data_IF_344877847198
#
_entry.id   IF_344877847198
#
_cell.length_a   1.000
_cell.length_b   1.000
_cell.length_c   1.000
_cell.angle_alpha   90.00
_cell.angle_beta   90.00
_cell.angle_gamma   90.00
#
_symmetry.space_group_name_H-M   'P 1'
#
loop_
_entity.id
_entity.type
_entity.pdbx_description
1 polymer ?
#
# COMPACT_ATOMS: atom_id res chain seq x y z
N UNK A 1 2.39 29.02 7.75
CA UNK A 1 2.67 27.32 7.70
C UNK A 1 1.16 27.11 7.71
N UNK A 2 0.54 27.20 6.56
CA UNK A 2 -0.83 26.56 6.26
C UNK A 2 -0.59 25.93 4.73
N UNK A 3 0.94 25.90 4.62
CA UNK A 3 1.27 25.18 3.02
C UNK A 3 1.29 23.88 2.93
N UNK A 4 1.42 23.03 4.00
CA UNK A 4 1.28 21.89 4.23
C UNK A 4 -0.12 21.54 4.60
N UNK A 5 -0.42 20.54 3.58
CA UNK A 5 -2.00 20.19 3.38
C UNK A 5 -2.19 18.95 4.82
N UNK A 6 -1.43 18.47 5.35
CA UNK A 6 -1.28 17.67 6.60
C UNK A 6 -1.09 18.60 7.78
N UNK A 7 -1.27 19.72 7.81
CA UNK A 7 -0.41 20.14 9.00
C UNK A 7 -1.45 20.14 10.84
N UNK A 8 -3.11 19.90 10.35
CA UNK A 8 -3.78 19.18 11.22
C UNK A 8 -2.97 17.78 11.99
N UNK A 9 -2.36 17.02 11.50
CA UNK A 9 -1.60 15.77 11.88
C UNK A 9 -0.87 16.26 13.09
N UNK A 10 -0.25 17.73 13.23
CA UNK A 10 0.18 17.67 14.85
C UNK A 10 -0.42 17.79 16.07
N UNK A 11 -2.36 17.79 16.24
CA UNK A 11 -2.88 17.59 16.98
C UNK A 11 -2.67 16.32 17.34
N UNK A 12 -2.63 15.98 18.58
CA UNK A 12 -2.91 14.81 19.69
C UNK A 12 -4.15 14.22 19.20
N UNK A 13 -4.01 12.67 19.72
CA UNK A 13 -5.61 12.13 20.28
C UNK A 13 -5.74 11.88 21.02
N UNK A 14 -7.20 11.69 21.82
CA UNK A 14 -7.17 11.57 22.82
C UNK A 14 -6.28 10.49 23.62
N UNK A 15 -5.65 10.17 24.63
CA UNK A 15 -4.97 9.29 25.44
C UNK A 15 -5.82 7.56 25.20
N UNK A 16 -6.97 7.55 25.60
CA UNK A 16 -7.63 6.48 25.64
C UNK A 16 -8.00 6.06 24.13
N UNK A 17 -8.03 6.84 23.22
CA UNK A 17 -7.65 6.31 21.78
C UNK A 17 -6.64 5.86 21.33
N UNK A 18 -6.03 6.30 21.76
CA UNK A 18 -4.08 6.19 21.36
C UNK A 18 -4.40 4.71 22.33
N UNK A 19 -4.43 4.32 22.91
CA UNK A 19 -4.27 3.12 23.98
C UNK A 19 -5.04 1.89 23.10
N UNK A 20 -6.30 2.56 22.97
CA UNK A 20 -7.23 1.43 21.91
C UNK A 20 -6.15 0.97 20.85
N UNK A 21 -5.88 1.69 19.95
CA UNK A 21 -5.40 1.76 18.98
C UNK A 21 -3.68 0.98 19.22
N UNK A 22 -3.24 1.34 20.48
CA UNK A 22 -1.92 0.69 20.42
C UNK A 22 -2.43 -0.92 20.88
N UNK A 23 -3.24 -0.98 21.37
CA UNK A 23 -3.37 -2.63 21.81
C UNK A 23 -4.37 -3.34 20.84
N UNK A 24 -4.28 -3.10 19.42
CA UNK A 24 -5.44 -3.52 18.34
C UNK A 24 -7.12 -3.58 18.84
N UNK A 25 -7.33 -2.96 19.38
CA UNK A 25 -9.10 -2.98 19.53
C UNK A 25 -9.69 -2.05 19.08
N UNK A 26 -9.79 -2.07 17.38
CA UNK A 26 -9.91 -1.22 16.73
C UNK A 26 -11.48 -1.11 16.74
N UNK A 27 -12.20 -1.96 16.92
CA UNK A 27 -14.04 -1.77 17.10
C UNK A 27 -14.30 -1.21 17.76
N UNK A 28 -13.27 -1.09 19.35
CA UNK A 28 -13.52 -0.01 19.89
C UNK A 28 -13.30 1.36 19.94
N UNK A 29 -11.88 1.41 19.48
CA UNK A 29 -11.69 2.85 18.60
C UNK A 29 -12.04 3.74 17.43
N UNK A 30 -12.88 2.42 16.81
CA UNK A 30 -13.78 3.21 15.76
C UNK A 30 -14.98 4.08 16.07
N UNK A 31 -15.71 3.12 17.08
CA UNK A 31 -16.74 3.56 17.90
C UNK A 31 -16.48 4.82 18.91
N UNK A 32 -15.54 4.43 19.27
CA UNK A 32 -15.01 5.94 20.24
C UNK A 32 -14.84 7.40 19.33
N UNK A 33 -13.66 7.34 18.41
CA UNK A 33 -13.62 7.91 17.01
C UNK A 33 -15.13 8.72 16.30
N UNK A 34 -15.71 7.71 16.26
CA UNK A 34 -17.41 8.14 15.46
C UNK A 34 -18.21 9.13 16.64
N UNK A 35 -17.98 8.88 17.99
CA UNK A 35 -18.49 9.89 19.16
C UNK A 35 -17.89 10.58 19.34
N UNK A 36 -16.14 11.15 19.16
CA UNK A 36 -15.45 12.40 19.36
C UNK A 36 -15.66 13.02 17.89
N UNK A 37 -15.92 12.65 16.86
CA UNK A 37 -16.10 13.31 15.47
C UNK A 37 -17.73 13.97 15.65
N UNK A 38 -18.23 13.35 16.29
CA UNK A 38 -20.02 14.24 16.54
C UNK A 38 -20.04 16.02 17.23
N UNK A 39 -18.96 15.86 18.26
CA UNK A 39 -18.49 16.98 19.11
C UNK A 39 -17.11 17.76 18.65
N UNK A 40 -16.41 17.68 17.70
CA UNK A 40 -15.37 18.06 17.15
C UNK A 40 -16.10 18.92 15.96
N UNK A 41 -14.36 20.03 16.05
CA UNK A 41 -15.09 21.09 15.15
C UNK A 41 -13.75 21.44 14.29
N UNK A 42 -13.43 21.63 13.12
CA UNK A 42 -12.24 22.88 12.67
C UNK A 42 -11.26 21.16 11.93
N UNK A 43 -9.63 21.92 12.51
CA UNK A 43 -8.70 21.01 12.41
C UNK A 43 -8.69 19.80 13.22
N UNK A 44 -9.23 19.94 14.58
CA UNK A 44 -9.47 18.80 14.93
C UNK A 44 -10.41 17.63 14.52
N UNK A 45 -11.58 18.10 14.00
CA UNK A 45 -12.45 17.32 13.45
C UNK A 45 -11.65 16.44 12.33
N UNK A 46 -10.72 17.34 11.34
CA UNK A 46 -10.47 16.66 10.20
C UNK A 46 -9.11 15.68 11.16
N UNK A 47 -8.48 15.69 12.10
CA UNK A 47 -7.42 15.37 12.69
C UNK A 47 -8.18 13.91 12.91
N UNK A 48 -9.32 13.47 13.65
CA UNK A 48 -10.42 12.81 13.99
C UNK A 48 -10.96 11.61 12.59
N UNK A 49 -11.45 12.33 11.91
CA UNK A 49 -11.75 12.10 10.29
C UNK A 49 -11.07 11.54 9.87
N UNK A 50 -9.53 11.93 9.58
CA UNK A 50 -8.25 11.37 9.14
C UNK A 50 -7.71 9.86 9.81
N UNK A 51 -8.03 9.75 11.08
CA UNK A 51 -8.19 8.69 11.81
C UNK A 51 -9.16 7.65 11.79
N UNK A 52 -10.17 7.86 11.95
CA UNK A 52 -11.14 6.91 11.22
C UNK A 52 -10.61 6.02 9.93
N UNK A 53 -9.80 6.89 8.76
CA UNK A 53 -10.09 6.43 7.59
C UNK A 53 -8.77 5.71 8.01
N UNK A 54 -7.65 6.61 8.21
CA UNK A 54 -6.28 5.21 8.74
C UNK A 54 -6.77 4.01 9.24
N UNK A 55 -7.99 4.00 10.11
CA UNK A 55 -8.12 2.49 11.11
C UNK A 55 -8.97 1.90 9.88
N UNK A 56 -9.53 2.02 9.58
CA UNK A 56 -10.51 1.42 7.84
C UNK A 56 -9.68 0.89 7.53
N UNK A 57 -8.43 1.54 6.73
CA UNK A 57 -7.17 0.82 5.72
C UNK A 57 -6.59 -0.21 6.44
N UNK A 58 -6.22 -0.50 7.40
CA UNK A 58 -5.97 -1.88 8.45
C UNK A 58 -7.03 -2.91 8.34
N UNK A 59 -7.77 -2.75 7.65
CA UNK A 59 -9.12 -4.10 7.34
C UNK A 59 -8.31 -4.34 6.06
N UNK A 60 -8.15 -3.40 5.24
CA UNK A 60 -8.28 -3.71 3.60
C UNK A 60 -6.54 -4.24 3.40
N UNK A 61 -5.82 -3.59 4.34
CA UNK A 61 -4.15 -4.01 3.97
C UNK A 61 -3.71 -5.24 4.93
N UNK A 62 -5.02 -5.68 5.83
CA UNK A 62 -4.34 -7.17 6.84
C UNK A 62 -5.98 -7.45 6.65
N UNK A 63 -6.33 -8.18 5.38
CA UNK A 63 -7.32 -8.93 5.05
C UNK A 63 -7.98 -10.10 5.22
N UNK A 64 -6.40 -11.34 5.75
CA UNK A 64 -6.83 -12.74 5.78
C UNK A 64 -6.74 -12.78 7.08
N UNK A 65 -7.29 -13.98 7.49
CA UNK A 65 -7.13 -14.97 8.71
C UNK A 65 -5.56 -15.64 8.47
N UNK A 66 -5.44 -15.77 9.42
CA UNK A 66 -3.89 -17.30 9.17
C UNK A 66 -4.86 -18.72 8.66
N UNK A 67 -5.78 -18.87 8.61
CA UNK A 67 -6.48 -19.75 7.91
C UNK A 67 -6.59 -19.93 6.31
N UNK A 68 -6.96 -18.46 6.09
CA UNK A 68 -7.44 -18.00 4.22
C UNK A 68 -5.85 -17.59 4.59
N UNK A 69 -5.30 -16.76 4.56
CA UNK A 69 -3.55 -16.83 4.42
C UNK A 69 -2.77 -18.16 4.24
N UNK A 70 -3.07 -19.26 5.11
CA UNK A 70 -1.98 -21.02 5.25
C UNK A 70 -3.07 -21.56 3.47
N UNK A 71 -4.47 -21.16 3.40
CA UNK A 71 -4.67 -21.89 2.13
C UNK A 71 -4.35 -21.03 0.76
N UNK A 72 -3.54 -19.62 0.82
CA UNK A 72 -3.12 -18.80 0.04
C UNK A 72 -1.27 -19.63 -0.53
N UNK A 73 -1.34 -19.92 0.54
CA UNK A 73 0.20 -20.03 0.50
C UNK A 73 0.58 -21.64 0.35
N UNK A 74 -0.28 -22.37 1.07
CA UNK A 74 -0.30 -23.99 0.41
C UNK A 74 -0.62 -24.21 -0.74
N UNK A 75 -1.05 -23.26 -1.59
CA UNK A 75 -1.32 -23.28 -2.77
C UNK A 75 -0.13 -23.17 -3.87
N UNK A 76 0.94 -22.55 -3.42
CA UNK A 76 2.24 -21.90 -4.14
C UNK A 76 3.32 -22.46 -3.47
N UNK A 77 3.42 -23.52 -2.54
CA UNK A 77 4.60 -23.97 -1.47
C UNK A 77 4.31 -25.22 -1.31
N UNK A 78 4.94 -26.17 -2.18
CA UNK A 78 5.12 -27.90 -1.95
C UNK A 78 5.31 -28.12 -0.42
N UNK A 79 4.01 -28.99 0.11
CA UNK A 79 4.38 -29.64 1.00
C UNK A 79 4.31 -28.75 2.39
N UNK A 80 3.72 -27.29 2.39
CA UNK A 80 3.27 -26.41 3.38
C UNK A 80 2.68 -26.70 4.65
N UNK A 81 3.04 -27.28 5.73
CA UNK A 81 2.08 -27.59 6.77
C UNK A 81 1.77 -26.55 7.38
N UNK A 82 0.04 -26.83 8.14
CA UNK A 82 -0.42 -25.52 9.42
C UNK A 82 1.07 -25.30 10.09
N UNK A 83 1.66 -26.22 10.73
CA UNK A 83 2.27 -25.91 11.52
C UNK A 83 3.94 -25.16 11.70
N UNK A 84 4.55 -25.27 9.88
CA UNK A 84 5.48 -24.71 9.55
C UNK A 84 4.82 -23.31 9.36
N UNK A 85 3.77 -22.97 9.05
CA UNK A 85 3.21 -21.53 8.25
C UNK A 85 3.16 -20.72 9.09
N UNK A 86 2.56 -21.20 11.05
CA UNK A 86 2.63 -20.60 12.07
C UNK A 86 4.10 -20.30 12.67
N UNK A 87 4.92 -20.83 12.35
CA UNK A 87 6.23 -21.10 12.65
C UNK A 87 6.76 -19.64 11.92
N UNK A 88 6.67 -19.65 10.13
CA UNK A 88 6.36 -18.35 9.68
C UNK A 88 6.21 -17.33 10.33
N UNK A 89 4.81 -17.33 10.75
CA UNK A 89 4.58 -16.27 11.36
C UNK A 89 5.06 -15.88 12.84
N UNK A 90 5.85 -16.60 13.35
CA UNK A 90 6.31 -16.33 14.57
C UNK A 90 7.44 -16.14 14.73
N UNK A 91 8.26 -16.45 13.60
CA UNK A 91 10.12 -16.23 12.84
C UNK A 91 9.65 -14.90 12.65
N UNK A 92 9.16 -13.94 11.68
CA UNK A 92 8.45 -12.64 11.41
C UNK A 92 8.47 -12.88 9.81
N UNK A 93 8.88 -14.26 8.99
CA UNK A 93 8.41 -14.06 7.51
C UNK A 93 7.28 -13.59 7.01
N UNK A 94 6.15 -14.09 7.75
CA UNK A 94 5.07 -13.50 7.54
C UNK A 94 4.87 -12.23 8.37
N UNK A 95 4.15 -11.21 7.58
CA UNK A 95 3.65 -9.81 8.13
C UNK A 95 2.37 -10.23 8.77
N UNK A 96 2.18 -9.31 10.06
CA UNK A 96 0.98 -9.83 10.48
C UNK A 96 0.57 -9.03 11.47
N UNK A 97 -1.02 -8.29 11.84
CA UNK A 97 -1.33 -7.95 12.93
C UNK A 97 -1.57 -8.23 14.28
N UNK A 98 -2.53 -7.75 15.14
CA UNK A 98 -3.54 -8.52 15.89
C UNK A 98 -4.47 -7.32 16.30
N UNK A 99 -5.77 -7.61 15.56
CA UNK A 99 -6.62 -6.84 15.41
C UNK A 99 -7.66 -7.39 16.45
N UNK A 100 -8.56 -6.54 17.08
CA UNK A 100 -9.50 -7.42 17.85
C UNK A 100 -9.34 -8.68 18.65
N UNK A 101 -8.12 -8.55 19.13
CA UNK A 101 -7.62 -10.10 19.13
C UNK A 101 -7.47 -10.98 18.39
N UNK A 102 -7.73 -11.04 16.75
CA UNK A 102 -6.93 -11.93 16.01
C UNK A 102 -5.87 -11.39 15.46
N UNK A 103 -5.17 -12.58 15.12
CA UNK A 103 -4.43 -12.63 13.96
C UNK A 103 -4.55 -11.87 12.40
N UNK A 104 -4.35 -10.95 12.03
CA UNK A 104 -4.77 -10.70 10.09
C UNK A 104 -3.43 -10.60 9.77
N UNK A 105 -3.35 -11.00 8.79
CA UNK A 105 -1.95 -11.18 7.40
C UNK A 105 -2.35 -10.35 6.98
N UNK A 106 -1.37 -9.66 6.22
CA UNK A 106 -0.26 -8.72 4.96
C UNK A 106 -1.18 -8.97 3.98
N UNK A 107 -1.87 -7.78 2.84
CA UNK A 107 -2.39 -9.01 1.69
C UNK A 107 -0.97 -8.92 0.68
N UNK A 108 -0.08 -8.44 1.05
CA UNK A 108 1.08 -8.96 -0.17
C UNK A 108 2.39 -9.93 1.11
N UNK A 109 1.95 -10.40 1.93
CA UNK A 109 2.62 -11.39 2.77
C UNK A 109 3.28 -12.38 1.51
N UNK A 110 2.61 -12.89 0.81
CA UNK A 110 3.47 -14.18 -0.13
C UNK A 110 4.52 -14.05 -0.85
N UNK A 111 4.58 -13.18 -1.30
CA UNK A 111 6.07 -12.69 -1.80
C UNK A 111 7.01 -12.09 -1.00
N UNK A 112 6.35 -11.50 0.22
CA UNK A 112 7.56 -11.04 1.68
C UNK A 112 7.99 -12.16 1.75
N UNK A 113 7.19 -13.09 2.15
CA UNK A 113 7.69 -14.36 2.82
C UNK A 113 8.67 -14.93 2.32
N UNK A 114 8.58 -15.21 0.62
CA UNK A 114 9.23 -15.71 0.36
C UNK A 114 10.64 -14.92 -0.21
N UNK A 115 10.77 -13.44 0.17
CA UNK A 115 12.05 -12.90 0.11
C UNK A 115 12.12 -12.50 1.65
N UNK A 116 12.16 -12.31 2.62
CA UNK A 116 12.51 -12.73 3.99
C UNK A 116 12.82 -14.01 4.14
N UNK A 117 12.34 -15.04 4.01
CA UNK A 117 12.79 -16.40 3.71
C UNK A 117 12.83 -17.28 2.56
N UNK A 118 13.79 -17.12 1.77
CA UNK A 118 14.43 -17.78 0.46
C UNK A 118 14.42 -19.04 0.15
N UNK A 119 14.42 -19.85 1.52
CA UNK A 119 14.17 -21.51 1.55
C UNK A 119 13.06 -22.03 0.80
N UNK A 120 12.03 -20.98 1.47
CA UNK A 120 10.88 -21.45 0.57
C UNK A 120 10.53 -21.74 -1.08
N UNK A 121 11.76 -20.68 -1.63
CA UNK A 121 12.03 -20.63 -3.13
C UNK A 121 12.10 -21.99 -3.95
N UNK A 122 12.67 -22.84 -3.03
CA UNK A 122 13.35 -24.18 -3.55
C UNK A 122 11.83 -25.01 -3.53
N UNK A 123 10.70 -24.54 -2.93
CA UNK A 123 9.34 -25.24 -2.86
C UNK A 123 8.36 -24.65 -3.33
N UNK A 124 8.71 -23.32 -4.00
CA UNK A 124 7.65 -22.61 -4.36
C UNK A 124 6.82 -23.41 -6.08
N UNK A 125 5.85 -23.44 -6.01
CA UNK A 125 5.15 -24.02 -7.30
C UNK A 125 4.98 -23.18 -8.63
N UNK A 126 5.06 -21.64 -8.70
CA UNK A 126 5.23 -21.18 -9.15
C UNK A 126 7.21 -20.55 -9.78
N UNK A 127 6.68 -21.16 -11.06
CA UNK A 127 8.35 -20.69 -11.83
C UNK A 127 8.27 -19.00 -11.73
N UNK A 128 9.93 -18.67 -11.49
CA UNK A 128 9.58 -17.22 -11.49
C UNK A 128 9.78 -16.66 -13.05
N UNK A 129 8.93 -15.47 -13.17
CA UNK A 129 8.48 -15.44 -14.69
C UNK A 129 9.80 -14.46 -15.35
N UNK A 130 10.82 -15.27 -15.96
CA UNK A 130 11.89 -14.65 -16.69
C UNK A 130 11.98 -13.47 -17.29
N UNK A 131 10.38 -12.55 -17.29
CA UNK A 131 10.58 -11.07 -18.33
C UNK A 131 10.71 -10.58 -16.86
N UNK A 132 9.77 -10.89 -15.87
CA UNK A 132 9.95 -10.22 -14.57
C UNK A 132 11.36 -9.83 -13.96
N UNK A 133 11.82 -11.31 -13.98
CA UNK A 133 13.44 -11.31 -13.72
C UNK A 133 14.03 -10.58 -13.85
N UNK A 134 13.92 -10.22 -15.58
CA UNK A 134 15.22 -9.57 -15.87
C UNK A 134 14.73 -8.09 -16.28
N UNK A 135 13.41 -7.80 -16.09
CA UNK A 135 12.84 -6.38 -15.85
C UNK A 135 13.68 -6.05 -14.35
N UNK A 136 13.46 -6.64 -13.48
CA UNK A 136 14.02 -6.47 -12.18
C UNK A 136 15.17 -5.98 -11.96
N UNK A 137 16.22 -6.94 -12.45
CA UNK A 137 17.49 -6.84 -12.80
C UNK A 137 18.34 -5.58 -14.01
N UNK A 138 17.08 -4.76 -14.55
CA UNK A 138 17.05 -3.85 -15.17
C UNK A 138 17.30 -2.54 -14.56
N UNK A 139 16.10 -3.15 -13.96
CA UNK A 139 15.83 -1.32 -12.87
C UNK A 139 16.89 -1.55 -11.93
N UNK A 140 17.00 -2.59 -11.30
CA UNK A 140 18.25 -2.66 -10.23
C UNK A 140 19.47 -2.15 -10.73
N UNK A 141 19.94 -2.62 -12.15
CA UNK A 141 21.31 -2.18 -12.38
C UNK A 141 20.98 -0.61 -12.61
N UNK A 142 19.74 0.08 -13.44
CA UNK A 142 19.45 1.15 -13.58
C UNK A 142 19.75 2.17 -12.53
N UNK A 143 18.78 1.88 -11.82
CA UNK A 143 19.23 2.57 -10.12
C UNK A 143 20.36 2.65 -9.30
N UNK A 144 21.82 1.96 -9.25
CA UNK A 144 22.87 1.89 -8.96
C UNK A 144 23.21 2.67 -10.14
N UNK A 145 23.58 2.96 -11.21
CA UNK A 145 24.23 3.88 -12.56
C UNK A 145 23.32 5.44 -12.01
N UNK A 146 21.98 5.30 -11.37
CA UNK A 146 21.51 6.66 -11.43
C UNK A 146 22.16 7.10 -10.03
N UNK A 147 22.50 6.53 -8.76
CA UNK A 147 23.41 6.76 -7.28
C UNK A 147 24.53 7.09 -7.71
N UNK A 148 25.17 6.21 -8.96
CA UNK A 148 26.71 6.79 -9.28
C UNK A 148 26.89 7.67 -10.40
N UNK A 149 26.16 8.42 -10.40
CA UNK A 149 25.89 9.02 -11.64
C UNK A 149 26.34 8.99 -12.56
N UNK A 150 25.96 7.92 -13.38
CA UNK A 150 26.61 7.54 -14.67
C UNK A 150 25.50 7.33 -15.15
N UNK A 151 24.42 7.21 -14.85
CA UNK A 151 23.14 7.08 -15.62
C UNK A 151 22.66 8.29 -16.59
N UNK A 152 22.59 8.07 -17.86
CA UNK A 152 22.17 8.70 -19.04
C UNK A 152 20.74 9.49 -18.85
N UNK A 153 20.10 10.46 -18.79
CA UNK A 153 18.55 11.02 -18.52
C UNK A 153 18.00 10.16 -19.50
N UNK A 154 17.06 9.21 -19.17
CA UNK A 154 15.76 8.52 -20.05
C UNK A 154 15.11 9.29 -20.59
N UNK A 155 14.55 9.43 -21.67
CA UNK A 155 13.40 10.10 -22.64
C UNK A 155 12.19 9.07 -22.85
N UNK A 156 11.15 9.60 -22.08
CA UNK A 156 10.09 8.59 -22.38
C UNK A 156 8.92 9.72 -23.68
N UNK A 157 8.36 8.75 -24.32
CA UNK A 157 6.83 9.14 -24.93
C UNK A 157 6.01 7.96 -24.23
N UNK A 158 5.02 8.71 -24.44
CA UNK A 158 3.76 7.98 -24.16
C UNK A 158 2.72 8.30 -23.98
N UNK A 159 1.49 7.51 -25.03
CA UNK A 159 0.16 8.16 -25.74
C UNK A 159 -0.83 7.92 -24.60
N UNK A 160 -1.49 9.55 -24.22
CA UNK A 160 -2.77 8.84 -23.21
C UNK A 160 -3.71 9.36 -24.00
N UNK A 161 -4.86 8.16 -24.31
CA UNK A 161 -6.21 7.72 -24.93
C UNK A 161 -6.89 8.12 -24.38
N UNK A 162 -7.80 8.42 -24.47
CA UNK A 162 -9.28 9.24 -23.87
C UNK A 162 -10.79 8.28 -24.73
N UNK A 163 -11.65 7.51 -24.38
CA UNK A 163 -12.55 6.82 -24.88
C UNK A 163 -13.66 7.24 -24.72
N UNK A 164 -14.65 8.30 -24.61
CA UNK A 164 -15.79 8.55 -24.68
C UNK A 164 -17.08 7.62 -24.65
N UNK A 165 -17.79 7.09 -23.69
CA UNK A 165 -18.73 5.62 -24.29
C UNK A 165 -19.97 6.61 -24.91
N UNK A 166 -20.11 7.46 -24.86
CA UNK A 166 -21.83 8.46 -24.97
C UNK A 166 -21.65 10.12 -24.70
N UNK A 167 -21.69 10.84 -25.54
CA UNK A 167 -21.57 12.35 -25.67
C UNK A 167 -23.03 12.86 -25.79
N UNK A 168 -23.26 13.55 -24.24
CA UNK A 168 -25.00 14.40 -24.67
C UNK A 168 -24.87 15.37 -26.17
N UNK A 169 -26.15 15.12 -26.44
CA UNK A 169 -26.05 15.91 -28.06
C UNK A 169 -26.35 17.54 -27.66
N UNK A 170 -24.92 17.89 -27.67
CA UNK A 170 -24.98 19.73 -27.75
C UNK A 170 -24.18 20.44 -26.40
N UNK A 171 -23.81 19.32 -25.85
CA UNK A 171 -22.54 19.51 -24.51
C UNK A 171 -21.20 19.59 -24.92
N UNK A 172 -20.40 20.46 -24.43
CA UNK A 172 -19.10 20.81 -24.66
C UNK A 172 -18.62 19.69 -23.20
N UNK A 173 -17.55 18.85 -23.51
CA UNK A 173 -17.05 17.98 -22.40
C UNK A 173 -15.63 18.47 -22.26
N UNK A 174 -15.08 18.69 -21.18
CA UNK A 174 -13.68 18.56 -21.08
C UNK A 174 -12.66 17.59 -20.00
N UNK A 175 -12.14 17.35 -20.00
CA UNK A 175 -11.65 15.88 -19.71
C UNK A 175 -9.89 16.51 -19.06
N UNK A 176 -9.78 16.06 -17.81
CA UNK A 176 -8.13 16.25 -17.49
C UNK A 176 -7.61 14.77 -17.71
N UNK A 177 -6.07 15.23 -18.32
CA UNK A 177 -5.20 14.09 -18.95
C UNK A 177 -4.21 14.34 -17.64
N UNK A 178 -3.51 13.48 -16.91
CA UNK A 178 -2.66 13.92 -16.14
C UNK A 178 -1.22 13.76 -16.77
N UNK A 179 -0.87 15.06 -16.88
CA UNK A 179 0.35 14.95 -17.52
C UNK A 179 1.67 15.52 -16.37
N UNK A 180 2.89 14.73 -17.05
CA UNK A 180 4.20 15.07 -15.47
C UNK A 180 4.17 16.40 -15.53
N UNK A 181 4.59 16.69 -14.17
CA UNK A 181 4.61 18.45 -13.76
C UNK A 181 6.39 18.11 -14.02
N UNK A 182 6.40 19.80 -14.83
CA UNK A 182 7.94 20.10 -14.52
C UNK A 182 8.47 20.25 -13.83
N UNK A 183 9.78 20.01 -13.40
CA UNK A 183 10.12 19.87 -12.00
C UNK A 183 11.59 19.01 -11.94
N UNK A 184 12.55 18.99 -10.86
CA UNK A 184 13.72 18.73 -11.35
C UNK A 184 14.26 17.13 -11.70
N UNK A 185 12.79 16.58 -11.10
CA UNK A 185 12.92 15.14 -11.93
C UNK A 185 12.69 14.39 -13.41
N UNK A 186 11.65 15.98 -14.00
CA UNK A 186 10.89 16.25 -15.33
C UNK A 186 11.44 17.65 -15.53
N UNK A 187 12.73 17.91 -15.94
CA UNK A 187 13.01 19.01 -16.41
C UNK A 187 12.19 19.68 -17.50
N UNK A 188 12.13 18.96 -18.51
CA UNK A 188 11.76 18.84 -20.00
C UNK A 188 10.25 17.85 -20.14
N UNK A 189 9.23 18.96 -20.45
CA UNK A 189 7.90 18.03 -20.91
C UNK A 189 7.51 18.61 -22.14
N UNK A 190 6.71 18.00 -22.80
CA UNK A 190 6.27 18.64 -24.35
C UNK A 190 4.93 17.45 -24.28
N UNK A 191 3.90 18.09 -24.45
CA UNK A 191 3.33 17.69 -25.36
C UNK A 191 3.01 17.67 -26.71
N UNK A 192 2.72 16.46 -27.21
CA UNK A 192 3.16 16.90 -29.01
C UNK A 192 1.47 15.69 -29.43
N UNK A 193 1.12 16.90 -29.48
CA UNK A 193 -0.68 17.21 -30.33
C UNK A 193 -0.41 16.42 -31.78
#
# INVERSE_FOLDING_TARGET
MRDNELYFMRLDLPEELSDLIKRGLLSEAEELLKGLIKGAEGDYRRRLEFELDRLRRWAIEYPYTELEAYEIASKKIRDLSREEFRELISSGCVDHITLDGDIRIYKRFLPNMMWLCPSLKDRSLEQEDERRVRAKEALSKRAREVMESRAEPLIFKFRAELTLRAVPKGERFRAWLPVPRVSALHPEVKIVS
#
